data_IF_261248813906
#
_entry.id   IF_261248813906
#
_cell.length_a   1.000
_cell.length_b   1.000
_cell.length_c   1.000
_cell.angle_alpha   90.00
_cell.angle_beta   90.00
_cell.angle_gamma   90.00
#
_symmetry.space_group_name_H-M   'P 1'
#
loop_
_entity.id
_entity.type
_entity.pdbx_description
1 polymer ?
#
# COMPACT_ATOMS: atom_id res chain seq x y z
N UNK A 1 -4.23 13.24 -22.76
CA UNK A 1 -3.77 14.08 -21.74
C UNK A 1 -3.88 13.64 -20.27
N UNK A 2 -5.24 12.96 -19.78
CA UNK A 2 -5.37 13.05 -18.70
C UNK A 2 -4.60 11.60 -17.73
N UNK A 3 -4.49 10.54 -18.57
CA UNK A 3 -3.76 9.43 -18.01
C UNK A 3 -2.52 9.82 -17.43
N UNK A 4 -1.92 10.92 -17.16
CA UNK A 4 -0.41 11.62 -17.28
C UNK A 4 -0.53 12.24 -15.66
N UNK A 5 -1.88 12.74 -15.13
CA UNK A 5 -2.16 13.60 -14.17
C UNK A 5 -3.10 12.30 -13.44
N UNK A 6 -3.46 11.39 -13.65
CA UNK A 6 -4.06 10.77 -12.96
C UNK A 6 -2.89 9.67 -12.13
N UNK A 7 -1.89 9.40 -13.38
CA UNK A 7 -0.70 8.62 -12.16
C UNK A 7 0.28 9.42 -10.93
N UNK A 8 -0.15 10.50 -11.60
CA UNK A 8 0.62 11.35 -10.60
C UNK A 8 -0.34 11.70 -9.61
N UNK A 9 -1.29 11.77 -9.36
CA UNK A 9 -2.11 12.12 -8.27
C UNK A 9 -2.38 10.59 -7.29
N UNK A 10 -2.18 9.37 -7.56
CA UNK A 10 -2.17 8.31 -7.09
C UNK A 10 -0.68 7.93 -6.81
N UNK A 11 0.39 8.75 -6.98
CA UNK A 11 1.89 8.79 -6.76
C UNK A 11 1.75 9.59 -5.03
N UNK A 12 1.47 10.75 -5.59
CA UNK A 12 1.36 11.77 -4.37
C UNK A 12 0.53 11.47 -3.17
N UNK A 13 -0.77 10.46 -3.48
CA UNK A 13 -1.08 10.02 -2.40
C UNK A 13 -0.15 8.42 -1.83
N UNK A 14 0.29 7.97 -2.62
CA UNK A 14 1.10 7.01 -1.75
C UNK A 14 1.87 7.71 -1.02
N UNK A 15 2.55 8.63 -1.70
CA UNK A 15 3.76 9.44 -0.75
C UNK A 15 3.02 9.55 0.41
N UNK A 16 1.91 10.62 0.43
CA UNK A 16 1.34 11.19 1.68
C UNK A 16 0.97 9.98 2.89
N UNK A 17 0.83 8.87 2.12
CA UNK A 17 0.60 7.44 3.22
C UNK A 17 1.94 7.06 3.34
N UNK A 18 3.16 7.28 3.16
CA UNK A 18 4.28 6.75 3.60
C UNK A 18 4.29 7.80 4.41
N UNK A 19 4.26 9.30 4.08
CA UNK A 19 4.71 9.99 5.25
C UNK A 19 4.20 10.08 6.62
N UNK A 20 2.59 9.98 6.41
CA UNK A 20 2.36 10.02 7.50
C UNK A 20 2.08 8.69 8.42
N UNK A 21 2.52 7.60 7.98
CA UNK A 21 2.97 6.31 8.60
C UNK A 21 4.47 6.28 9.11
N UNK A 22 5.23 7.36 8.14
CA UNK A 22 6.86 7.27 9.02
C UNK A 22 6.34 8.62 9.93
N UNK A 23 5.47 10.18 10.23
CA UNK A 23 5.20 10.22 11.40
C UNK A 23 4.64 10.14 12.64
N UNK A 24 3.68 8.91 12.10
CA UNK A 24 3.21 7.89 13.19
C UNK A 24 4.02 7.22 13.72
N UNK A 25 4.79 6.07 13.25
CA UNK A 25 5.59 5.22 13.36
C UNK A 25 7.11 5.95 14.44
N UNK A 26 7.34 7.13 14.00
CA UNK A 26 8.54 7.73 14.40
C UNK A 26 8.23 8.47 15.80
N UNK A 27 7.00 8.92 16.02
CA UNK A 27 5.89 9.83 16.93
C UNK A 27 5.79 8.56 18.15
N UNK A 28 4.85 7.43 18.06
CA UNK A 28 4.64 6.35 18.91
C UNK A 28 5.97 5.75 19.04
N UNK A 29 7.07 5.93 18.30
CA UNK A 29 8.91 5.17 18.85
C UNK A 29 9.02 5.71 19.97
N UNK A 30 9.42 7.04 20.03
CA UNK A 30 9.72 8.27 20.55
C UNK A 30 9.17 8.20 21.75
N UNK A 31 7.52 8.27 21.47
CA UNK A 31 6.43 8.23 22.58
C UNK A 31 6.62 7.56 23.76
N UNK A 32 6.70 5.92 23.21
CA UNK A 32 7.10 4.81 23.89
C UNK A 32 8.46 4.81 24.81
N UNK A 33 9.91 5.46 24.41
CA UNK A 33 10.48 5.92 25.06
C UNK A 33 11.17 7.00 25.69
N UNK A 34 10.46 7.68 25.94
CA UNK A 34 10.21 9.26 26.82
C UNK A 34 9.13 8.85 27.86
N UNK A 35 8.43 7.90 27.16
CA UNK A 35 7.66 7.04 28.38
C UNK A 35 8.26 6.23 29.85
N UNK A 36 9.25 5.09 29.11
CA UNK A 36 10.20 4.20 29.56
C UNK A 36 11.10 4.88 30.08
N UNK A 37 11.35 5.46 29.94
CA UNK A 37 12.78 6.52 30.51
C UNK A 37 12.26 7.63 31.80
N UNK A 38 11.08 8.44 31.46
CA UNK A 38 10.32 8.58 32.63
C UNK A 38 9.73 7.73 33.96
N UNK A 39 9.38 6.58 33.35
CA UNK A 39 9.00 5.42 34.59
C UNK A 39 10.03 5.48 35.29
N UNK A 40 11.31 4.74 34.39
CA UNK A 40 12.62 4.51 34.94
C UNK A 40 13.19 5.43 35.83
N UNK A 41 13.08 6.72 35.90
CA UNK A 41 13.72 8.01 36.63
C UNK A 41 12.60 8.17 38.04
N UNK A 42 11.50 7.94 37.86
CA UNK A 42 10.19 7.93 38.92
C UNK A 42 10.46 6.75 39.66
N UNK A 43 11.21 5.74 39.53
CA UNK A 43 10.85 4.32 40.15
C UNK A 43 9.99 3.74 40.47
N UNK A 44 8.34 4.23 39.84
CA UNK A 44 6.75 3.86 40.17
C UNK A 44 6.66 2.72 40.05
N UNK A 45 7.17 2.07 38.78
CA UNK A 45 6.13 1.11 38.40
C UNK A 45 7.15 0.16 38.14
N UNK A 46 8.03 -0.80 39.20
CA UNK A 46 8.72 -1.69 38.44
C UNK A 46 8.42 -3.05 37.47
N UNK A 47 7.27 -3.41 38.19
CA UNK A 47 6.09 -4.38 37.83
C UNK A 47 5.72 -4.22 36.29
N UNK A 48 5.51 -2.95 35.50
CA UNK A 48 5.28 -2.57 34.46
C UNK A 48 6.54 -2.54 33.19
N UNK A 49 7.84 -2.36 33.78
CA UNK A 49 9.45 -1.87 33.31
C UNK A 49 9.66 -3.03 33.40
N UNK A 50 9.64 -4.58 33.81
CA UNK A 50 10.33 -5.88 34.27
C UNK A 50 9.33 -6.53 32.93
N UNK A 51 8.18 -6.30 32.78
CA UNK A 51 7.54 -6.84 31.68
C UNK A 51 7.66 -6.24 30.17
N UNK A 52 7.89 -5.05 30.22
CA UNK A 52 8.35 -4.41 28.75
C UNK A 52 10.02 -5.28 28.39
N UNK A 53 10.43 -5.12 29.68
CA UNK A 53 12.05 -5.26 29.15
C UNK A 53 12.41 -6.74 28.43
N UNK A 54 11.41 -7.72 28.91
CA UNK A 54 11.20 -8.81 28.02
C UNK A 54 10.76 -8.50 26.90
N UNK A 55 10.36 -7.63 26.06
CA UNK A 55 9.50 -7.48 25.04
C UNK A 55 10.40 -6.50 24.04
N UNK A 56 10.84 -5.69 24.81
CA UNK A 56 11.50 -4.17 24.13
C UNK A 56 13.15 -4.38 24.94
N UNK A 57 14.15 -4.50 24.26
CA UNK A 57 15.59 -5.15 24.20
C UNK A 57 15.93 -3.23 23.97
N UNK A 58 16.23 -2.51 24.69
CA UNK A 58 16.93 -1.25 24.89
C UNK A 58 15.49 -0.18 24.23
N UNK A 59 14.97 0.58 24.75
CA UNK A 59 13.88 1.53 23.66
C UNK A 59 14.73 2.90 23.48
N UNK A 60 15.88 2.99 23.41
CA UNK A 60 17.00 3.88 22.31
C UNK A 60 16.87 3.19 21.28
N UNK A 61 17.76 2.06 20.65
CA UNK A 61 17.78 1.18 19.74
C UNK A 61 16.31 1.26 19.30
N UNK A 62 15.20 0.84 19.36
CA UNK A 62 14.00 0.76 18.62
C UNK A 62 13.63 2.42 18.15
N UNK A 63 14.05 3.29 18.16
CA UNK A 63 14.14 4.29 17.46
C UNK A 63 14.38 4.45 16.12
N UNK A 64 16.19 4.05 16.17
CA UNK A 64 16.89 3.98 15.26
C UNK A 64 16.65 2.65 14.38
N UNK A 65 16.05 1.40 14.85
CA UNK A 65 15.58 0.68 13.88
C UNK A 65 14.63 0.82 13.45
N UNK A 66 13.40 1.56 13.84
CA UNK A 66 12.25 1.88 13.33
C UNK A 66 12.13 3.01 12.04
N UNK A 67 13.36 3.98 12.62
CA UNK A 67 14.08 4.71 11.06
C UNK A 67 14.70 4.27 10.02
N UNK A 68 15.65 2.71 10.18
CA UNK A 68 16.28 2.20 9.53
C UNK A 68 15.39 1.30 8.57
N UNK A 69 14.25 0.90 9.22
CA UNK A 69 13.23 -0.01 8.72
C UNK A 69 12.06 0.80 7.68
N UNK A 70 11.98 1.96 8.26
CA UNK A 70 10.97 2.99 7.45
C UNK A 70 11.97 3.60 6.11
N UNK A 71 13.15 3.48 6.42
CA UNK A 71 14.12 4.46 4.99
C UNK A 71 14.26 2.95 4.53
N UNK A 72 14.74 1.45 4.98
CA UNK A 72 14.56 0.76 3.84
C UNK A 72 13.23 0.24 2.95
N UNK A 73 11.96 0.55 3.71
CA UNK A 73 10.46 0.66 3.37
C UNK A 73 10.62 1.51 1.88
N UNK A 74 10.90 2.85 2.21
CA UNK A 74 11.23 4.00 1.10
C UNK A 74 11.73 3.42 0.43
N UNK A 75 12.88 3.11 0.37
CA UNK A 75 13.54 2.60 -0.47
C UNK A 75 13.54 1.77 -1.54
N UNK A 76 12.62 0.33 -0.75
CA UNK A 76 11.98 -0.53 -1.89
C UNK A 76 11.21 0.08 -3.05
N UNK A 77 10.12 1.12 -1.70
CA UNK A 77 9.09 1.70 -3.12
C UNK A 77 9.92 2.07 -4.41
N UNK A 78 11.23 3.18 -3.67
CA UNK A 78 12.08 4.08 -4.56
C UNK A 78 12.63 3.10 -5.77
N UNK A 79 13.02 2.05 -5.04
CA UNK A 79 13.91 0.89 -6.29
C UNK A 79 12.94 0.46 -7.28
N UNK A 80 11.36 -0.20 -6.80
CA UNK A 80 10.76 -0.67 -7.64
C UNK A 80 10.09 0.19 -8.52
N UNK A 81 9.64 1.66 -8.17
CA UNK A 81 9.66 2.55 -9.28
C UNK A 81 10.70 2.95 -10.42
N UNK A 82 11.82 2.58 -10.22
CA UNK A 82 12.74 3.69 -10.85
C UNK A 82 13.56 2.44 -11.77
N UNK A 83 13.86 1.26 -11.19
CA UNK A 83 14.90 0.37 -11.14
C UNK A 83 14.40 -0.92 -12.29
N UNK A 84 12.93 -1.59 -11.56
CA UNK A 84 12.74 -2.26 -12.17
C UNK A 84 11.25 -2.22 -12.42
N UNK A 85 10.64 -1.74 -13.30
CA UNK A 85 8.89 -1.42 -13.50
C UNK A 85 8.25 -2.21 -13.76
N UNK A 86 9.22 -3.53 -14.54
CA UNK A 86 8.49 -4.64 -15.62
C UNK A 86 8.53 -5.93 -15.01
N UNK A 87 9.66 -5.86 -14.19
CA UNK A 87 10.05 -7.29 -13.48
C UNK A 87 8.95 -7.88 -12.72
N UNK A 88 7.99 -8.76 -12.79
CA UNK A 88 7.08 -9.86 -12.11
C UNK A 88 7.96 -9.93 -10.88
N UNK A 89 8.70 -10.97 -10.93
CA UNK A 89 9.84 -11.48 -9.84
C UNK A 89 10.42 -10.56 -8.82
N UNK A 90 10.80 -9.50 -9.12
CA UNK A 90 11.56 -8.34 -8.36
C UNK A 90 10.37 -7.64 -7.45
N UNK A 91 9.48 -6.90 -8.65
CA UNK A 91 8.24 -6.72 -7.54
C UNK A 91 7.27 -7.62 -6.67
N UNK A 92 7.35 -8.64 -7.09
CA UNK A 92 6.64 -9.67 -5.92
C UNK A 92 7.92 -9.79 -4.42
N UNK A 93 9.03 -10.19 -5.09
CA UNK A 93 9.81 -10.36 -4.07
C UNK A 93 9.50 -8.80 -2.99
N UNK A 94 9.56 -7.52 -3.62
CA UNK A 94 9.72 -6.87 -2.86
C UNK A 94 8.54 -6.53 -2.12
N UNK A 95 7.09 -6.91 -2.39
CA UNK A 95 6.43 -6.96 -1.64
C UNK A 95 6.19 -7.11 -0.75
N UNK A 96 6.80 -8.71 -0.80
CA UNK A 96 6.80 -9.61 0.59
C UNK A 96 7.99 -9.12 1.24
N UNK A 97 9.27 -8.12 0.60
CA UNK A 97 9.58 -7.83 1.96
C UNK A 97 9.36 -6.54 2.66
N UNK A 98 8.49 -5.77 1.93
CA UNK A 98 7.46 -4.99 2.72
C UNK A 98 6.57 -5.12 3.73
N UNK A 99 6.40 -6.12 3.25
CA UNK A 99 5.31 -7.43 4.94
C UNK A 99 6.26 -7.51 5.68
N UNK A 100 7.31 -8.14 5.43
CA UNK A 100 8.39 -8.46 6.46
C UNK A 100 8.96 -7.37 7.54
N UNK A 101 8.86 -5.91 6.44
CA UNK A 101 9.76 -4.91 7.30
C UNK A 101 8.25 -4.35 8.01
N UNK A 102 6.89 -3.87 7.14
CA UNK A 102 6.12 -3.57 8.27
C UNK A 102 5.78 -4.06 9.69
N UNK A 103 5.68 -5.67 9.49
CA UNK A 103 5.99 -6.68 10.79
C UNK A 103 6.46 -6.39 11.61
N UNK A 104 8.22 -6.18 11.26
CA UNK A 104 9.46 -5.99 12.62
C UNK A 104 8.75 -4.65 12.87
N UNK A 105 8.08 -3.71 12.10
CA UNK A 105 8.10 -2.33 12.78
C UNK A 105 6.95 -2.42 13.94
N UNK A 106 5.79 -3.33 13.51
CA UNK A 106 4.82 -3.57 14.34
C UNK A 106 5.09 -4.11 15.96
N UNK A 107 5.93 -4.89 15.78
CA UNK A 107 6.81 -5.82 16.51
C UNK A 107 7.26 -5.19 17.55
N UNK A 108 8.18 -4.18 16.89
CA UNK A 108 9.18 -3.08 17.81
C UNK A 108 8.01 -2.13 18.27
N UNK A 109 6.51 -1.82 18.25
CA UNK A 109 6.05 -0.95 18.74
C UNK A 109 5.13 -2.04 19.35
N UNK A 110 5.45 -2.92 19.94
CA UNK A 110 3.82 -3.62 20.65
C UNK A 110 3.16 -3.83 20.06
N UNK A 111 2.51 -3.73 18.62
CA UNK A 111 1.79 -4.23 17.73
C UNK A 111 0.46 -2.75 18.26
N UNK A 112 1.12 -1.63 18.96
CA UNK A 112 0.34 -0.47 19.19
C UNK A 112 0.09 0.37 17.60
N UNK A 113 0.50 -0.21 16.94
CA UNK A 113 0.01 0.75 15.03
C UNK A 113 0.16 -0.50 14.20
N UNK A 114 -0.97 -1.15 13.95
CA UNK A 114 -1.42 -1.48 11.98
C UNK A 114 -1.34 -0.95 11.44
N UNK A 115 -1.28 0.29 11.55
CA UNK A 115 -1.61 1.40 10.00
C UNK A 115 -0.73 1.40 8.60
N UNK A 116 0.48 0.61 9.26
CA UNK A 116 1.69 0.76 8.15
C UNK A 116 1.03 -0.32 7.38
N UNK A 117 0.83 -1.41 7.59
CA UNK A 117 -0.18 -2.67 6.47
C UNK A 117 -1.06 -2.22 5.53
N UNK A 118 -1.61 -0.84 5.86
CA UNK A 118 -2.53 0.16 4.68
C UNK A 118 -1.46 0.49 3.71
N UNK A 119 -0.48 0.94 3.82
CA UNK A 119 0.62 1.76 3.03
C UNK A 119 1.52 0.12 2.03
N UNK A 120 1.11 -1.32 2.75
CA UNK A 120 1.74 -2.54 2.08
C UNK A 120 0.26 -2.88 1.10
N UNK A 121 -0.73 -3.01 1.89
CA UNK A 121 -1.96 -2.58 0.72
C UNK A 121 -2.27 -1.82 -0.53
N UNK A 122 -1.62 -0.80 -0.20
CA UNK A 122 -1.73 -0.10 -1.22
C UNK A 122 -0.46 0.02 -2.10
N UNK A 123 0.74 -0.41 -1.94
CA UNK A 123 1.85 -0.72 -2.57
C UNK A 123 1.26 -1.82 -3.38
N UNK A 124 0.54 -3.16 -2.98
CA UNK A 124 0.52 -4.27 -3.75
C UNK A 124 -1.03 -4.38 -4.68
N UNK A 125 -1.57 -3.16 -4.38
CA UNK A 125 -2.84 -2.74 -5.42
C UNK A 125 -1.96 -2.13 -6.53
N UNK A 126 -1.38 -1.14 -6.03
CA UNK A 126 -0.84 -0.54 -7.13
C UNK A 126 0.54 -1.60 -8.13
N UNK A 127 1.20 -2.34 -7.66
CA UNK A 127 1.97 -2.84 -8.13
C UNK A 127 1.81 -4.13 -8.78
N UNK A 128 0.96 -5.06 -8.17
CA UNK A 128 0.97 -6.78 -8.78
C UNK A 128 -0.24 -6.60 -9.66
N UNK A 129 0.65 -6.90 -10.70
CA UNK A 129 0.32 -6.73 -12.29
C UNK A 129 -0.88 -7.90 -12.64
N UNK A 130 -0.70 -9.02 -11.71
CA UNK A 130 -0.68 -10.84 -12.03
C UNK A 130 -2.60 -10.82 -11.12
N UNK A 131 -3.64 -11.15 -11.52
CA UNK A 131 -5.08 -10.79 -10.76
C UNK A 131 -4.64 -11.70 -9.95
N UNK A 132 -4.37 -13.42 -9.72
CA UNK A 132 -4.32 -14.05 -8.63
C UNK A 132 -3.31 -13.78 -7.86
N UNK A 133 -2.06 -13.00 -8.03
CA UNK A 133 -1.17 -13.33 -7.25
C UNK A 133 -1.77 -11.87 -6.28
N UNK A 134 -2.30 -10.64 -7.27
CA UNK A 134 -3.05 -9.43 -6.29
C UNK A 134 -3.89 -9.92 -5.78
N UNK A 135 -5.02 -10.53 -5.96
CA UNK A 135 -5.89 -10.89 -4.88
C UNK A 135 -5.35 -11.49 -3.84
N UNK A 136 -4.46 -12.43 -4.17
CA UNK A 136 -4.44 -13.21 -2.75
C UNK A 136 -3.42 -12.39 -1.91
N UNK A 137 -2.32 -11.21 -2.39
CA UNK A 137 -1.69 -10.19 -1.58
C UNK A 137 -2.38 -9.06 -0.86
N UNK A 138 -3.34 -9.06 -1.26
CA UNK A 138 -4.31 -8.52 -0.92
C UNK A 138 -5.45 -8.82 0.51
N UNK A 139 -5.82 -9.74 0.09
CA UNK A 139 -6.38 -10.99 1.15
C UNK A 139 -5.69 -10.87 2.18
N UNK A 140 -3.98 -11.18 2.17
CA UNK A 140 -3.16 -11.75 3.34
C UNK A 140 -2.62 -9.92 4.04
N UNK A 141 -2.43 -9.10 3.17
CA UNK A 141 -2.64 -7.50 3.98
C UNK A 141 -3.96 -7.22 4.90
N UNK A 142 -5.03 -7.45 4.59
CA UNK A 142 -6.29 -6.87 4.87
C UNK A 142 -6.28 -8.31 6.36
N UNK A 143 -5.87 -9.55 5.91
CA UNK A 143 -5.81 -10.41 6.95
C UNK A 143 -4.36 -9.83 8.27
N UNK A 144 -3.48 -9.71 7.77
CA UNK A 144 -2.32 -9.55 8.52
C UNK A 144 -2.40 -7.73 9.10
N UNK A 145 -3.51 -7.06 8.83
CA UNK A 145 -3.84 -5.98 9.16
C UNK A 145 -5.04 -6.03 10.57
N UNK A 146 -6.29 -6.97 10.52
CA UNK A 146 -6.70 -7.65 11.21
C UNK A 146 -6.61 -8.30 12.57
N UNK A 147 -5.43 -9.50 12.03
CA UNK A 147 -4.45 -10.16 13.11
C UNK A 147 -3.41 -9.94 14.00
N UNK A 148 -3.15 -8.25 13.47
CA UNK A 148 -2.11 -7.59 14.25
C UNK A 148 -2.41 -6.09 14.78
N UNK A 149 -4.26 -6.66 15.02
CA UNK A 149 -4.71 -5.40 15.65
C UNK A 149 -4.18 -6.11 17.64
N UNK A 150 -4.10 -4.97 18.32
CA UNK A 150 -3.20 -5.68 19.60
C UNK A 150 -4.45 -5.70 20.68
N UNK A 151 -5.90 -5.77 20.57
CA UNK A 151 -6.93 -6.69 21.30
C UNK A 151 -6.74 -7.95 21.06
N UNK A 152 -6.84 -8.08 19.88
CA UNK A 152 -6.56 -9.91 19.75
C UNK A 152 -5.62 -10.44 20.06
N UNK A 153 -4.34 -9.87 20.06
CA UNK A 153 -3.15 -10.66 20.57
C UNK A 153 -2.92 -10.51 21.89
N UNK A 154 -3.59 -9.72 22.45
CA UNK A 154 -3.44 -9.48 24.06
C UNK A 154 -3.80 -10.28 24.82
N UNK A 155 -4.81 -10.76 24.13
CA UNK A 155 -5.59 -12.54 24.81
C UNK A 155 -5.05 -13.68 24.78
N UNK A 156 -3.86 -13.90 24.09
CA UNK A 156 -3.21 -14.54 23.75
C UNK A 156 -1.76 -14.04 24.79
N UNK A 157 -1.19 -12.99 24.54
CA UNK A 157 0.55 -12.56 25.22
C UNK A 157 -0.21 -11.13 25.91
N UNK A 158 0.88 -11.41 26.86
CA UNK A 158 0.59 -10.16 27.41
C UNK A 158 1.64 -8.75 27.22
N UNK A 159 0.91 -8.04 26.24
CA UNK A 159 1.17 -6.61 25.53
C UNK A 159 0.75 -5.80 26.09
N UNK A 160 1.01 -4.79 26.20
CA UNK A 160 0.94 -3.10 26.96
C UNK A 160 0.49 -2.37 25.87
N UNK A 161 -0.79 -2.14 25.89
CA UNK A 161 -1.76 -0.92 25.22
C UNK A 161 -1.10 0.31 25.02
N UNK A 162 -1.23 1.40 24.17
CA UNK A 162 -1.23 3.03 24.25
C UNK A 162 -1.23 3.05 25.56
N UNK A 163 -2.72 2.80 25.61
CA UNK A 163 -3.14 3.41 27.35
C UNK A 163 -2.19 3.43 28.56
N UNK A 164 -2.08 2.21 28.27
CA UNK A 164 -0.86 1.71 29.84
C UNK A 164 0.27 2.69 29.66
N UNK A 165 0.85 2.63 28.78
CA UNK A 165 2.15 3.66 28.44
C UNK A 165 1.21 5.10 28.69
N UNK A 166 0.08 5.54 28.39
CA UNK A 166 -0.66 6.88 28.67
C UNK A 166 -0.91 6.92 30.37
N UNK A 167 -0.96 6.05 31.22
CA UNK A 167 -1.80 6.05 32.20
C UNK A 167 -0.72 6.58 33.12
N UNK A 168 0.36 6.79 32.84
CA UNK A 168 1.63 7.00 33.57
C UNK A 168 1.45 9.14 33.50
N UNK A 169 1.31 9.32 32.95
CA UNK A 169 1.09 11.20 32.26
C UNK A 169 -0.42 11.68 33.64
N UNK A 170 -0.29 12.98 33.59
CA UNK A 170 -1.22 13.52 34.41
C UNK A 170 -2.87 13.74 33.26
N UNK A 171 -3.96 13.86 34.05
CA UNK A 171 -5.21 13.25 33.39
C UNK A 171 -5.13 14.33 31.96
N UNK A 172 -4.74 15.48 32.02
CA UNK A 172 -5.10 16.83 30.80
C UNK A 172 -4.26 16.19 29.86
N UNK A 173 -2.81 15.38 30.20
CA UNK A 173 -2.29 15.59 29.39
C UNK A 173 -2.14 13.75 28.73
N UNK A 174 -2.88 12.98 29.49
CA UNK A 174 -3.73 12.08 29.17
C UNK A 174 -4.94 11.93 27.75
N UNK A 175 -5.77 13.21 27.89
CA UNK A 175 -6.42 13.32 26.75
C UNK A 175 -5.73 13.81 25.95
N UNK A 176 -4.79 14.30 25.72
CA UNK A 176 -4.31 15.35 24.49
C UNK A 176 -3.68 14.14 24.13
N UNK A 177 -3.08 13.02 24.22
CA UNK A 177 -2.04 12.14 23.69
C UNK A 177 -2.83 10.93 23.12
N UNK A 178 -4.05 10.62 23.81
CA UNK A 178 -5.23 9.96 23.12
C UNK A 178 -5.36 10.27 22.05
N UNK A 179 -5.78 11.55 22.23
CA UNK A 179 -6.93 12.57 20.93
C UNK A 179 -5.71 12.00 19.77
N UNK A 180 -4.52 12.73 20.29
CA UNK A 180 -3.36 12.65 18.96
C UNK A 180 -3.17 11.80 18.40
N UNK A 181 -3.09 10.52 19.22
CA UNK A 181 -2.67 9.38 18.55
C UNK A 181 -4.20 8.55 17.88
N UNK A 182 -5.24 9.24 18.33
CA UNK A 182 -6.71 8.41 17.13
C UNK A 182 -6.66 9.65 16.03
N UNK A 183 -6.32 10.64 16.17
CA UNK A 183 -5.99 11.56 14.96
C UNK A 183 -5.27 10.69 14.07
N UNK A 184 -3.68 10.66 14.32
CA UNK A 184 -2.77 9.95 13.27
C UNK A 184 -3.40 8.51 13.02
N UNK A 185 -4.42 8.06 13.52
CA UNK A 185 -4.68 6.90 13.04
C UNK A 185 -5.83 6.98 11.83
N UNK A 186 -6.89 7.50 12.18
CA UNK A 186 -8.02 7.89 11.66
C UNK A 186 -7.60 8.61 10.32
N UNK A 187 -6.91 9.34 10.16
CA UNK A 187 -6.10 10.40 9.18
C UNK A 187 -5.13 8.84 8.46
N UNK A 188 -4.55 8.16 8.93
CA UNK A 188 -4.25 7.06 7.97
C UNK A 188 -5.42 6.16 6.88
N UNK A 189 -6.66 6.38 7.87
CA UNK A 189 -7.21 5.75 7.26
C UNK A 189 -8.13 6.09 6.34
N UNK A 190 -8.06 7.47 6.63
CA UNK A 190 -8.65 8.31 5.79
C UNK A 190 -7.99 8.65 4.14
N UNK A 191 -6.84 8.68 4.62
CA UNK A 191 -5.89 9.18 3.46
C UNK A 191 -5.74 7.42 2.62
N UNK A 192 -6.08 6.41 2.93
CA UNK A 192 -6.10 5.01 2.59
C UNK A 192 -7.32 4.58 1.68
N UNK A 193 -8.15 5.31 2.58
CA UNK A 193 -9.98 5.34 1.69
C UNK A 193 -9.83 6.26 0.57
N UNK A 194 -9.08 7.39 0.08
CA UNK A 194 -9.16 8.11 -0.70
C UNK A 194 -8.07 7.49 -1.67
N UNK A 195 -7.02 7.76 -1.45
CA UNK A 195 -6.23 6.13 -2.22
C UNK A 195 -7.04 5.14 -2.85
N UNK A 196 -7.45 4.50 -2.35
CA UNK A 196 -8.61 3.39 -2.80
C UNK A 196 -9.67 4.15 -4.25
N UNK A 197 -10.27 4.91 -3.56
CA UNK A 197 -11.35 5.38 -4.37
C UNK A 197 -10.83 5.78 -5.69
N UNK A 198 -9.29 6.94 -5.40
CA UNK A 198 -8.96 7.67 -6.73
C UNK A 198 -8.12 6.18 -8.00
N UNK A 199 -7.76 5.30 -7.26
CA UNK A 199 -7.55 4.12 -8.19
C UNK A 199 -8.41 3.23 -8.62
N UNK A 200 -9.74 2.86 -7.89
CA UNK A 200 -10.92 2.79 -8.55
C UNK A 200 -11.69 3.53 -9.82
N UNK A 201 -11.45 4.90 -9.38
CA UNK A 201 -11.87 5.79 -10.84
C UNK A 201 -11.24 5.53 -12.00
N UNK A 202 -9.43 5.56 -11.77
CA UNK A 202 -8.67 5.30 -12.64
C UNK A 202 -9.21 3.73 -13.55
N UNK A 203 -8.81 2.45 -12.56
CA UNK A 203 -9.14 1.88 -13.04
C UNK A 203 -10.83 1.59 -14.22
N UNK A 204 -11.27 2.03 -13.42
CA UNK A 204 -13.04 2.60 -14.47
C UNK A 204 -12.68 3.57 -15.79
N UNK A 205 -12.01 4.48 -15.80
CA UNK A 205 -11.53 5.15 -17.08
C UNK A 205 -10.66 4.63 -17.86
N UNK A 206 -9.52 3.65 -17.28
CA UNK A 206 -9.17 2.57 -18.17
C UNK A 206 -9.62 1.24 -19.21
N UNK A 207 -10.85 1.31 -18.47
CA UNK A 207 -11.54 -0.15 -18.83
C UNK A 207 -12.09 1.24 -20.25
N UNK A 208 -12.91 1.86 -19.70
CA UNK A 208 -14.03 2.81 -20.86
C UNK A 208 -13.07 3.24 -22.01
N UNK A 209 -11.77 3.31 -21.57
CA UNK A 209 -10.99 4.04 -23.20
C UNK A 209 -10.16 2.38 -23.88
N UNK A 210 -10.49 1.38 -23.23
CA UNK A 210 -10.26 -0.63 -23.85
C UNK A 210 -11.81 -0.59 -24.06
N UNK A 211 -12.76 -0.28 -24.26
CA UNK A 211 -13.78 -0.33 -24.62
C UNK A 211 -13.77 0.64 -25.59
N UNK A 212 -14.18 1.33 -25.65
CA UNK A 212 -13.81 2.84 -27.01
C UNK A 212 -12.74 2.25 -28.18
N UNK A 213 -11.43 1.82 -27.50
CA UNK A 213 -10.66 1.04 -28.65
C UNK A 213 -10.81 -0.04 -29.09
N UNK A 214 -11.81 -1.13 -28.77
CA UNK A 214 -11.91 -1.96 -29.16
C UNK A 214 -13.13 -1.92 -30.32
N UNK A 215 -14.44 -1.21 -30.11
CA UNK A 215 -15.15 -0.55 -30.74
C UNK A 215 -14.64 0.19 -31.92
N UNK A 216 -13.52 0.40 -32.04
CA UNK A 216 -12.78 1.57 -32.88
C UNK A 216 -12.33 0.36 -33.74
N UNK A 217 -11.34 -0.80 -33.08
CA UNK A 217 -10.82 -1.95 -33.74
C UNK A 217 -11.67 -2.52 -34.49
N UNK A 218 -13.27 -2.73 -33.92
CA UNK A 218 -14.55 -3.57 -34.39
C UNK A 218 -14.96 -3.40 -36.09
N UNK A 219 -14.75 -1.62 -35.74
CA UNK A 219 -15.07 -0.87 -36.81
C UNK A 219 -14.11 -0.93 -38.60
N UNK A 220 -13.15 -0.78 -37.40
CA UNK A 220 -11.53 -0.73 -38.85
C UNK A 220 -11.83 -2.28 -39.57
N UNK A 221 -12.18 -3.53 -38.69
CA UNK A 221 -12.42 -4.87 -38.93
C UNK A 221 -13.29 -4.85 -40.38
N UNK A 222 -14.40 -4.84 -39.82
CA UNK A 222 -16.10 -4.43 -40.85
C UNK A 222 -15.75 -3.44 -42.14
N UNK A 223 -14.67 -2.66 -42.02
CA UNK A 223 -14.03 -1.72 -43.49
C UNK A 223 -13.03 -2.92 -44.33
N UNK A 224 -12.23 -3.25 -43.60
CA UNK A 224 -11.09 -4.16 -43.97
C UNK A 224 -11.96 -5.24 -44.96
N UNK A 225 -13.15 -5.60 -44.33
CA UNK A 225 -13.66 -6.78 -44.89
C UNK A 225 -14.40 -6.27 -46.25
N UNK A 226 -15.16 -5.23 -46.17
CA UNK A 226 -15.87 -4.67 -47.05
C UNK A 226 -15.06 -3.87 -47.91
N UNK A 227 -13.62 -4.03 -47.50
CA UNK A 227 -12.62 -3.36 -49.14
C UNK A 227 -12.26 -4.19 -49.70
N UNK A 228 -11.81 -5.89 -48.63
CA UNK A 228 -11.43 -7.36 -49.20
C UNK A 228 -12.36 -7.82 -50.46
N UNK A 229 -14.00 -7.74 -50.02
CA UNK A 229 -15.18 -8.17 -50.77
C UNK A 229 -15.50 -7.33 -52.09
N UNK A 230 -14.87 -6.27 -51.87
CA UNK A 230 -14.60 -5.26 -53.40
C UNK A 230 -13.50 -5.64 -54.18
N UNK A 231 -12.33 -5.65 -53.58
CA UNK A 231 -11.16 -5.99 -54.18
C UNK A 231 -11.36 -7.64 -55.26
N UNK A 232 -12.54 -8.73 -54.54
CA UNK A 232 -12.11 -9.52 -55.11
C UNK A 232 -13.13 -9.26 -56.31
N UNK A 233 -14.62 -8.53 -55.97
CA UNK A 233 -15.17 -9.08 -57.06
C UNK A 233 -14.86 -7.84 -58.26
N UNK A 234 -13.60 -6.86 -57.74
CA UNK A 234 -12.89 -6.10 -58.93
C UNK A 234 -11.69 -7.02 -60.03
N UNK A 235 -10.95 -7.88 -59.09
CA UNK A 235 -10.63 -9.13 -59.44
C UNK A 235 -11.26 -9.85 -60.66
N UNK A 236 -12.30 -10.10 -59.69
CA UNK A 236 -13.18 -11.29 -61.09
C UNK A 236 -13.78 -10.90 -62.43
N UNK A 237 -14.04 -9.00 -61.90
CA UNK A 237 -14.83 -8.38 -63.27
C UNK A 237 -13.13 -7.97 -63.88
N UNK A 238 -12.34 -7.79 -63.78
CA UNK A 238 -11.15 -7.77 -64.08
C UNK A 238 -10.64 -8.66 -65.16
N UNK A 239 -10.92 -10.18 -64.83
CA UNK A 239 -10.61 -11.49 -65.59
C UNK A 239 -11.39 -11.91 -66.18
N UNK A 240 -12.93 -11.74 -66.31
CA UNK A 240 -13.71 -11.69 -66.97
C UNK A 240 -14.04 -10.84 -68.36
N UNK A 241 -13.13 -9.88 -67.87
CA UNK A 241 -13.10 -8.40 -69.03
C UNK A 241 -11.51 -8.86 -69.92
N UNK A 242 -10.89 -9.75 -68.86
CA UNK A 242 -9.56 -10.25 -69.59
C UNK A 242 -9.92 -11.25 -70.81
N UNK A 243 -11.04 -12.49 -70.26
CA UNK A 243 -10.96 -13.77 -70.82
C UNK A 243 -11.91 -13.18 -72.20
N UNK A 244 -12.96 -12.07 -72.35
CA UNK A 244 -13.86 -11.82 -73.37
C UNK A 244 -12.91 -11.14 -74.41
N UNK A 245 -11.59 -10.69 -74.16
CA UNK A 245 -10.84 -9.65 -75.18
C UNK A 245 -9.68 -10.63 -75.76
N UNK A 246 -9.02 -11.76 -75.21
CA UNK A 246 -8.95 -13.14 -75.36
C UNK A 246 -9.67 -14.13 -76.54
N UNK A 247 -11.26 -14.17 -76.86
CA UNK A 247 -11.76 -14.70 -77.52
C UNK A 247 -12.42 -13.75 -78.89
#
# INVERSE_FOLDING_TARGET
MDTNMDNRRVRILQLGILALNVVSVMGLSIFIYATIENIRRSYVAREFLSGIQAIVWYPYWNIWLCALLLALLAGSMFVRDRLFPDNSKVILFSLVADFAICFAIIILLNFNYNGILLLVFSNVILYAKNGKSRYFLAAVAIGSFILADYELLSISYRLYSIQDYISFYNATTQQYLLSSYNILVSLNVIMFVVYCVNIINQQQGNLDEIHALNEQLQDVNEQLQEYSVMAEKMAETRERNRLAREI
#
